data_IF_509971861199
#
_entry.id   IF_509971861199
#
_cell.length_a   1.000
_cell.length_b   1.000
_cell.length_c   1.000
_cell.angle_alpha   90.00
_cell.angle_beta   90.00
_cell.angle_gamma   90.00
#
_symmetry.space_group_name_H-M   'P 1'
#
loop_
_entity.id
_entity.type
_entity.pdbx_description
1 polymer ?
#
# COMPACT_ATOMS: atom_id res chain seq x y z
N UNK A 1 9.13 11.61 -14.40
CA UNK A 1 9.17 9.69 -14.68
C UNK A 1 8.53 9.54 -15.87
N UNK A 2 9.00 9.05 -16.96
CA UNK A 2 8.00 8.40 -18.34
C UNK A 2 8.15 7.35 -19.06
N UNK A 3 7.58 6.77 -19.54
CA UNK A 3 7.45 5.29 -19.46
C UNK A 3 8.58 4.59 -19.04
N UNK A 4 7.65 3.95 -18.04
CA UNK A 4 7.80 3.37 -16.70
C UNK A 4 7.60 2.14 -16.06
N UNK A 5 8.22 1.00 -16.19
CA UNK A 5 7.10 -0.47 -15.98
C UNK A 5 8.02 -1.10 -14.61
N UNK A 6 7.18 -1.43 -14.45
CA UNK A 6 7.95 -2.30 -12.43
C UNK A 6 7.03 -3.88 -12.51
N UNK A 7 7.85 -4.76 -11.83
CA UNK A 7 7.40 -5.73 -11.57
C UNK A 7 7.19 -5.93 -9.73
N UNK A 8 6.03 -6.05 -9.25
CA UNK A 8 5.93 -5.91 -8.36
C UNK A 8 5.94 -7.15 -7.43
N UNK A 9 6.31 -7.89 -6.09
CA UNK A 9 6.71 -9.00 -5.66
C UNK A 9 6.11 -8.12 -4.03
N UNK A 10 4.58 -8.58 -3.87
CA UNK A 10 4.06 -8.55 -2.45
C UNK A 10 3.20 -9.85 -1.63
N UNK A 11 2.89 -9.53 -0.56
CA UNK A 11 1.92 -10.99 -0.45
C UNK A 11 1.27 -9.65 0.95
N UNK A 12 -0.14 -10.19 1.16
CA UNK A 12 -0.83 -9.93 2.23
C UNK A 12 -0.90 -11.07 4.03
N UNK A 13 -1.05 -10.11 4.84
CA UNK A 13 -0.54 -10.45 5.72
C UNK A 13 -2.10 -10.15 6.36
N UNK A 14 -2.80 -10.49 7.94
CA UNK A 14 -3.94 -10.68 8.62
C UNK A 14 -3.57 -9.48 9.31
N UNK A 15 -4.83 -8.25 9.12
CA UNK A 15 -4.81 -7.82 10.26
C UNK A 15 -5.15 -7.83 11.62
N UNK A 16 -4.06 -8.37 12.41
CA UNK A 16 -4.41 -8.16 14.01
C UNK A 16 -5.14 -7.10 14.89
N UNK A 17 -5.42 -5.77 14.01
CA UNK A 17 -5.58 -4.99 15.15
C UNK A 17 -7.31 -4.81 15.01
N UNK A 18 -7.65 -5.77 14.02
CA UNK A 18 -9.05 -5.90 13.78
C UNK A 18 -9.79 -7.24 14.20
N UNK A 19 -9.84 -7.58 15.72
CA UNK A 19 -9.98 -8.55 16.14
C UNK A 19 -11.09 -9.34 15.85
N UNK A 20 -12.01 -8.52 15.52
CA UNK A 20 -13.70 -8.69 14.75
C UNK A 20 -13.64 -9.44 13.75
N UNK A 21 -12.66 -9.23 12.96
CA UNK A 21 -12.94 -9.65 11.35
C UNK A 21 -12.15 -10.92 11.48
N UNK A 22 -11.40 -11.67 12.66
CA UNK A 22 -11.11 -12.75 13.05
C UNK A 22 -11.56 -14.19 11.64
N UNK A 23 -13.20 -13.93 11.70
CA UNK A 23 -13.92 -14.99 11.15
C UNK A 23 -13.73 -14.63 9.49
N UNK A 24 -13.32 -13.73 9.37
CA UNK A 24 -13.03 -13.69 7.83
C UNK A 24 -11.67 -13.52 7.15
N UNK A 25 -10.87 -14.29 8.20
CA UNK A 25 -9.26 -14.60 8.16
C UNK A 25 -9.37 -16.03 6.88
N UNK A 26 -9.49 -15.59 6.01
CA UNK A 26 -9.66 -17.24 4.80
C UNK A 26 -9.20 -16.89 3.68
N UNK A 27 -7.67 -17.53 3.43
CA UNK A 27 -6.64 -17.43 2.80
C UNK A 27 -6.96 -17.90 1.56
N UNK A 28 -7.86 -18.86 1.48
CA UNK A 28 -8.03 -19.02 -0.11
C UNK A 28 -9.70 -18.04 -0.87
N UNK A 29 -9.94 -17.74 -0.04
CA UNK A 29 -11.14 -17.05 -0.14
C UNK A 29 -10.68 -15.72 -1.18
N UNK A 30 -9.58 -15.46 0.06
CA UNK A 30 -8.99 -14.05 -0.53
C UNK A 30 -7.69 -13.92 -1.65
N UNK A 31 -7.00 -14.71 -1.61
CA UNK A 31 -6.56 -15.11 -2.52
C UNK A 31 -6.73 -14.94 -3.67
N UNK A 32 -8.19 -16.19 -3.84
CA UNK A 32 -8.95 -16.41 -5.25
C UNK A 32 -9.04 -15.12 -5.62
N UNK A 33 -9.85 -14.45 -4.52
CA UNK A 33 -10.16 -12.93 -5.03
C UNK A 33 -9.03 -12.08 -5.39
N UNK A 34 -8.18 -11.58 -5.05
CA UNK A 34 -7.00 -10.90 -5.10
C UNK A 34 -6.33 -11.82 -6.49
N UNK A 35 -6.39 -12.74 -6.99
CA UNK A 35 -6.02 -13.44 -8.08
C UNK A 35 -6.88 -13.00 -9.61
N UNK A 36 -8.09 -12.81 -8.99
CA UNK A 36 -9.12 -13.10 -10.32
C UNK A 36 -8.70 -11.54 -10.46
N UNK A 37 -9.15 -10.21 -9.19
CA UNK A 37 -9.18 -9.23 -9.55
C UNK A 37 -7.81 -8.21 -10.49
N UNK A 38 -6.61 -9.05 -10.14
CA UNK A 38 -5.04 -9.40 -10.76
C UNK A 38 -5.64 -9.47 -12.29
N UNK A 39 -5.96 -9.92 -13.04
CA UNK A 39 -5.82 -10.87 -13.91
C UNK A 39 -6.78 -9.90 -14.99
N UNK A 40 -7.75 -9.21 -14.12
CA UNK A 40 -8.70 -8.35 -14.42
C UNK A 40 -8.14 -6.94 -14.54
N UNK A 41 -7.09 -6.50 -14.63
CA UNK A 41 -6.58 -5.11 -14.18
C UNK A 41 -6.67 -4.19 -12.94
N UNK A 42 -7.31 -4.86 -11.66
CA UNK A 42 -7.46 -4.47 -10.60
C UNK A 42 -8.97 -4.28 -10.51
N UNK A 43 -9.35 -3.82 -9.76
CA UNK A 43 -10.95 -3.41 -8.85
C UNK A 43 -11.24 -2.06 -9.16
N UNK A 44 -10.24 -1.40 -9.17
CA UNK A 44 -9.97 0.53 -9.43
C UNK A 44 -9.18 0.73 -10.45
N UNK A 45 -9.31 2.10 -10.66
CA UNK A 45 -8.49 2.58 -11.32
C UNK A 45 -6.79 2.91 -10.83
N UNK A 46 -5.87 2.83 -11.42
CA UNK A 46 -4.72 2.40 -11.35
C UNK A 46 -3.80 3.97 -11.41
N UNK A 47 -3.26 4.61 -10.28
CA UNK A 47 -2.76 5.67 -10.60
C UNK A 47 -1.40 5.53 -10.22
N UNK A 48 0.15 6.18 -10.45
CA UNK A 48 0.91 6.52 -10.32
C UNK A 48 1.23 7.52 -9.69
N UNK A 49 1.01 7.78 -8.32
CA UNK A 49 1.38 8.45 -7.33
C UNK A 49 0.49 10.21 -7.38
N UNK A 50 -0.15 10.26 -8.45
CA UNK A 50 -0.73 11.19 -8.61
C UNK A 50 -2.20 11.03 -9.47
N UNK A 51 -3.34 11.69 -9.56
CA UNK A 51 -4.37 11.61 -9.90
C UNK A 51 -3.79 11.39 -11.65
N UNK A 52 -3.16 12.46 -12.25
CA UNK A 52 -3.17 12.51 -13.39
C UNK A 52 -1.97 12.03 -14.20
N UNK A 53 -1.52 10.81 -13.34
CA UNK A 53 -0.39 9.67 -13.76
C UNK A 53 -1.23 8.20 -13.79
N UNK A 54 -2.60 8.28 -14.90
CA UNK A 54 -2.80 6.66 -15.05
C UNK A 54 -2.17 5.32 -15.11
N UNK A 55 -2.04 4.52 -14.78
CA UNK A 55 -1.66 3.39 -15.57
C UNK A 55 -2.31 1.80 -15.30
N UNK A 56 -1.76 0.88 -15.70
CA UNK A 56 -2.77 -0.51 -15.21
C UNK A 56 -1.90 -1.33 -14.45
N UNK A 57 -2.40 -2.44 -14.26
CA UNK A 57 -1.54 -3.58 -13.76
C UNK A 57 -1.71 -4.79 -14.94
N UNK A 58 -1.15 -6.28 -14.42
CA UNK A 58 -1.50 -6.80 -15.37
C UNK A 58 -0.77 -8.22 -14.07
N UNK A 59 -1.22 -9.67 -14.47
CA UNK A 59 0.03 -10.66 -13.79
C UNK A 59 1.00 -10.69 -14.28
N UNK A 60 2.59 -10.79 -13.84
CA UNK A 60 3.57 -11.67 -14.27
C UNK A 60 4.45 -11.87 -13.53
N UNK A 61 5.91 -12.87 -13.78
CA UNK A 61 6.08 -13.71 -12.90
C UNK A 61 7.62 -12.82 -13.05
N UNK A 62 7.62 -12.46 -11.27
CA UNK A 62 8.70 -11.62 -11.07
C UNK A 62 10.26 -11.99 -11.42
N UNK A 63 10.77 -11.22 -12.32
CA UNK A 63 12.26 -11.30 -12.80
C UNK A 63 11.99 -12.21 -13.95
N UNK A 64 11.04 -12.19 -14.92
CA UNK A 64 11.21 -13.00 -15.78
C UNK A 64 11.55 -12.42 -17.17
N UNK A 65 11.89 -10.73 -17.05
CA UNK A 65 11.87 -9.82 -18.05
C UNK A 65 13.32 -9.41 -17.89
N UNK A 66 14.49 -9.03 -18.75
CA UNK A 66 15.31 -8.24 -18.71
C UNK A 66 14.56 -6.97 -18.47
N UNK A 67 15.72 -6.51 -17.45
CA UNK A 67 15.19 -4.76 -16.71
C UNK A 67 16.37 -4.54 -17.54
N UNK A 68 15.90 -2.70 -17.32
CA UNK A 68 17.08 -1.69 -17.97
C UNK A 68 18.47 -1.55 -16.81
N UNK A 69 18.15 -2.33 -15.77
CA UNK A 69 18.76 -1.81 -14.58
C UNK A 69 19.88 -3.11 -14.37
N UNK A 70 19.63 -4.34 -14.92
CA UNK A 70 20.08 -5.94 -14.39
C UNK A 70 21.93 -5.65 -14.38
N UNK A 71 22.24 -5.08 -15.39
CA UNK A 71 23.52 -5.08 -15.54
C UNK A 71 24.04 -3.98 -14.20
N UNK A 72 23.38 -2.97 -13.86
CA UNK A 72 23.98 -1.90 -12.87
C UNK A 72 23.74 -2.94 -11.28
N UNK A 73 25.34 -2.96 -10.84
CA UNK A 73 25.43 -3.69 -9.25
C UNK A 73 24.50 -2.92 -8.39
N UNK A 74 24.51 -1.54 -8.65
CA UNK A 74 24.57 -0.64 -7.44
C UNK A 74 23.53 0.93 -7.86
N UNK A 75 22.29 1.16 -7.32
CA UNK A 75 21.89 2.23 -7.32
C UNK A 75 21.36 2.78 -5.93
N UNK A 76 22.26 3.92 -5.09
CA UNK A 76 21.46 4.54 -3.83
C UNK A 76 20.77 5.47 -4.37
N UNK A 77 19.44 5.87 -3.66
CA UNK A 77 18.51 6.20 -3.64
C UNK A 77 18.38 7.57 -2.71
N UNK A 78 19.33 7.65 -1.39
CA UNK A 78 19.46 8.30 -0.42
C UNK A 78 18.17 8.16 0.57
N UNK A 79 17.95 9.31 1.00
CA UNK A 79 16.96 9.27 2.49
C UNK A 79 15.79 9.30 1.51
N UNK A 80 14.64 8.52 1.62
CA UNK A 80 13.51 7.80 1.08
C UNK A 80 12.14 7.69 2.14
N UNK A 81 11.05 8.41 1.44
CA UNK A 81 10.07 8.14 2.49
C UNK A 81 9.41 6.28 1.85
N UNK A 82 9.11 6.21 2.97
CA UNK A 82 8.72 4.16 3.50
C UNK A 82 7.18 4.48 3.44
N UNK A 83 6.55 5.28 4.51
CA UNK A 83 5.00 4.96 4.66
C UNK A 83 4.69 5.87 6.20
N UNK A 84 3.53 6.15 5.97
CA UNK A 84 2.63 6.32 7.67
C UNK A 84 2.90 5.70 8.60
N UNK A 85 3.02 6.08 9.68
CA UNK A 85 2.86 5.11 10.76
C UNK A 85 1.54 5.74 11.49
N UNK A 86 0.20 4.69 10.99
CA UNK A 86 -0.77 5.78 11.73
C UNK A 86 -1.34 5.19 13.24
N UNK A 87 -2.00 5.61 13.85
CA UNK A 87 -2.37 6.18 15.48
C UNK A 87 -3.08 4.27 15.88
N UNK A 88 -3.78 3.66 14.63
CA UNK A 88 -4.57 2.18 14.66
C UNK A 88 -3.43 1.52 14.58
N UNK A 89 -2.76 1.71 13.79
CA UNK A 89 -1.28 0.93 13.43
C UNK A 89 -0.62 0.38 15.00
N UNK A 90 0.04 2.00 15.30
CA UNK A 90 1.31 2.03 16.34
C UNK A 90 0.91 1.73 17.99
N UNK A 91 -0.64 2.20 17.56
CA UNK A 91 -1.20 2.43 19.48
C UNK A 91 -0.73 3.69 20.08
N UNK A 92 -0.43 4.69 19.24
CA UNK A 92 0.23 5.83 19.83
C UNK A 92 -1.02 6.82 19.11
N UNK A 93 -1.09 7.96 20.09
CA UNK A 93 -1.83 9.08 19.48
C UNK A 93 -0.97 9.95 18.76
N UNK A 94 -0.53 9.34 17.78
CA UNK A 94 1.02 10.33 16.81
C UNK A 94 0.64 9.70 15.48
N UNK A 95 0.95 10.95 14.63
CA UNK A 95 1.27 10.03 13.07
C UNK A 95 2.67 10.43 13.11
N UNK A 96 2.93 9.28 12.72
CA UNK A 96 4.87 9.30 12.53
C UNK A 96 4.90 9.20 10.76
N UNK A 97 5.83 9.94 10.08
CA UNK A 97 6.49 9.44 8.77
C UNK A 97 7.86 8.57 9.18
N UNK A 98 7.82 7.29 8.07
CA UNK A 98 9.15 6.65 8.21
C UNK A 98 10.37 6.65 7.20
N UNK A 99 11.10 6.54 7.26
CA UNK A 99 11.91 7.06 6.24
C UNK A 99 12.87 5.63 6.00
N UNK A 100 13.69 5.62 5.18
CA UNK A 100 14.75 4.64 4.59
C UNK A 100 15.74 4.92 4.04
N UNK A 101 16.61 4.00 3.47
CA UNK A 101 17.74 4.17 2.29
C UNK A 101 17.52 3.27 1.25
N UNK A 102 16.54 3.35 0.04
CA UNK A 102 16.65 2.16 -0.62
C UNK A 102 17.94 2.19 -1.43
N UNK A 103 18.26 0.82 -1.77
CA UNK A 103 19.49 0.53 -2.30
C UNK A 103 18.55 -0.61 -3.54
N UNK A 104 18.94 0.09 -4.93
CA UNK A 104 18.75 -1.28 -5.96
C UNK A 104 19.97 -1.77 -6.24
N UNK A 105 19.58 -3.10 -6.37
CA UNK A 105 20.85 -3.67 -6.70
C UNK A 105 20.58 -4.84 -7.79
N UNK A 106 20.81 -4.34 -9.08
CA UNK A 106 20.57 -5.73 -10.37
C UNK A 106 19.15 -5.43 -10.82
N UNK A 107 18.96 -4.00 -10.41
CA UNK A 107 17.17 -3.29 -11.00
C UNK A 107 16.44 -4.10 -9.82
N UNK A 108 16.65 -4.43 -8.79
CA UNK A 108 15.56 -4.61 -7.84
C UNK A 108 15.94 -4.17 -6.54
N UNK A 109 15.18 -3.70 -6.32
CA UNK A 109 14.73 -2.77 -4.67
C UNK A 109 13.72 -4.01 -3.75
N UNK A 110 14.49 -4.12 -2.68
CA UNK A 110 14.52 -4.91 -1.00
C UNK A 110 13.53 -4.00 -0.29
N UNK A 111 12.18 -3.68 -0.38
CA UNK A 111 12.01 -3.36 0.86
C UNK A 111 11.76 -4.29 2.40
N UNK A 112 11.91 -3.21 3.20
CA UNK A 112 12.36 -3.47 4.84
C UNK A 112 10.77 -3.72 5.53
N UNK A 113 10.13 -4.43 6.23
CA UNK A 113 9.03 -4.50 6.90
C UNK A 113 9.12 -3.00 7.70
N UNK A 114 7.51 -2.55 7.71
CA UNK A 114 7.35 -1.00 8.27
C UNK A 114 8.01 -1.03 9.49
N UNK A 115 8.26 -2.11 10.35
CA UNK A 115 9.15 -2.46 12.24
C UNK A 115 9.91 -2.03 11.99
N UNK A 116 10.89 -2.64 10.55
CA UNK A 116 12.22 -2.49 10.39
C UNK A 116 12.79 -1.00 10.03
N UNK A 117 12.16 0.27 9.88
CA UNK A 117 12.18 1.45 9.88
C UNK A 117 12.82 2.32 10.59
N UNK A 118 13.81 2.36 10.63
CA UNK A 118 14.71 3.33 11.78
C UNK A 118 14.72 4.50 12.02
N UNK A 119 14.38 5.29 11.08
CA UNK A 119 14.03 6.89 10.50
C UNK A 119 12.61 7.34 10.85
N UNK A 120 11.89 7.87 11.83
CA UNK A 120 11.00 8.05 11.84
C UNK A 120 10.63 9.91 12.49
N UNK A 121 9.65 10.69 11.54
CA UNK A 121 9.22 11.15 11.84
C UNK A 121 8.30 11.86 12.86
N UNK A 122 8.26 12.43 13.61
CA UNK A 122 6.76 12.94 14.15
C UNK A 122 6.65 14.03 13.24
N UNK A 123 4.97 13.93 12.58
CA UNK A 123 4.37 14.50 11.85
C UNK A 123 3.58 15.92 12.93
N UNK A 124 2.28 15.06 13.42
CA UNK A 124 1.63 15.72 14.14
C UNK A 124 0.77 14.91 15.14
N UNK A 125 0.16 15.51 16.60
CA UNK A 125 -1.08 14.55 17.30
C UNK A 125 -2.19 13.80 16.11
N UNK A 126 -2.86 12.74 16.07
CA UNK A 126 -3.29 11.83 15.81
C UNK A 126 -4.22 11.08 16.13
N UNK A 127 -5.54 10.60 16.05
CA UNK A 127 -6.23 9.84 17.28
C UNK A 127 -7.01 8.99 16.20
N UNK A 128 -6.59 7.44 16.54
CA UNK A 128 -6.98 6.60 15.51
C UNK A 128 -8.81 6.99 15.08
N UNK A 129 -8.63 6.41 13.69
CA UNK A 129 -10.19 6.78 13.36
C UNK A 129 -10.89 5.43 13.69
N UNK A 130 -12.11 5.42 14.36
CA UNK A 130 -12.89 4.58 14.96
C UNK A 130 -13.71 4.37 13.39
N UNK A 131 -13.68 2.92 13.07
CA UNK A 131 -14.40 2.48 12.36
C UNK A 131 -15.66 1.32 12.62
N UNK A 132 -16.68 2.00 13.02
CA UNK A 132 -17.81 0.66 13.33
C UNK A 132 -19.28 1.65 11.92
N UNK A 133 -20.17 0.52 12.54
CA UNK A 133 -21.63 0.13 11.60
C UNK A 133 -22.27 2.01 12.02
N UNK A 134 -22.23 2.79 13.49
CA UNK A 134 -22.52 4.18 14.23
C UNK A 134 -21.80 5.08 12.89
N UNK A 135 -20.75 4.93 12.33
CA UNK A 135 -19.89 5.97 11.52
C UNK A 135 -20.63 5.77 10.28
N UNK A 136 -21.15 4.91 9.79
CA UNK A 136 -21.28 4.65 8.00
C UNK A 136 -22.81 5.58 8.03
N UNK A 137 -23.32 6.73 7.33
CA UNK A 137 -24.66 6.99 6.75
C UNK A 137 -25.47 6.16 6.37
N UNK A 138 -26.34 5.97 5.80
CA UNK A 138 -27.38 5.07 4.62
C UNK A 138 -27.22 6.14 3.55
N UNK A 139 -26.88 5.56 2.36
CA UNK A 139 -27.04 6.12 1.23
C UNK A 139 -28.22 7.02 1.23
N UNK A 140 -29.35 6.55 1.82
CA UNK A 140 -30.76 7.61 1.96
C UNK A 140 -30.28 8.76 3.05
N UNK A 141 -29.90 8.67 3.54
CA UNK A 141 -29.35 10.23 4.33
C UNK A 141 -28.40 11.00 3.67
N UNK A 142 -27.27 10.60 3.47
CA UNK A 142 -26.54 11.20 2.16
C UNK A 142 -26.89 12.07 1.13
N UNK A 143 -27.72 11.23 0.58
CA UNK A 143 -28.55 11.55 -0.84
C UNK A 143 -29.72 12.68 -0.24
N UNK A 144 -29.89 13.48 0.90
CA UNK A 144 -30.92 14.21 1.48
C UNK A 144 -30.23 15.72 1.90
N UNK A 145 -28.75 14.99 2.64
CA UNK A 145 -28.04 16.85 2.47
C UNK A 145 -27.51 17.18 1.13
N UNK A 146 -27.66 16.35 0.11
CA UNK A 146 -26.80 17.18 -0.89
C UNK A 146 -28.00 17.30 -2.14
N UNK A 147 -29.63 17.43 -1.23
CA UNK A 147 -30.59 18.14 -1.80
C UNK A 147 -31.55 19.08 -1.31
N UNK A 148 -30.60 20.47 -0.58
CA UNK A 148 -30.94 21.70 0.29
C UNK A 148 -29.94 22.80 -0.34
#
# INVERSE_FOLDING_TARGET
MSDVEYQVRAHFEWNLHHPDLANDRNEGKHFSVAQRMLERGGRQDIFLGTRDCQGYVMPCEFGSEIGSYDTIERVDYGLTFHGFAYPDETGEAILRARFWRPVMEHGVIHFPRPEQCDILKEVRPMVAKQFGQSCVLSVDLEASDLGA
#
